data_IF_073156759428
#
_entry.id   IF_073156759428
#
_cell.length_a   1.000
_cell.length_b   1.000
_cell.length_c   1.000
_cell.angle_alpha   90.00
_cell.angle_beta   90.00
_cell.angle_gamma   90.00
#
_symmetry.space_group_name_H-M   'P 1'
#
loop_
_entity.id
_entity.type
_entity.pdbx_description
1 polymer ?
#
# COMPACT_ATOMS: atom_id res chain seq x y z
N UNK A 1 29.67 20.13 -1.34
CA UNK A 1 28.47 19.40 -1.97
C UNK A 1 27.70 19.96 -0.69
N UNK A 2 26.51 20.55 -1.25
CA UNK A 2 26.04 21.57 0.20
C UNK A 2 25.37 19.94 0.62
N UNK A 3 24.81 20.34 2.06
CA UNK A 3 24.43 19.55 2.92
C UNK A 3 22.76 19.86 2.30
N UNK A 4 21.76 18.68 1.85
CA UNK A 4 20.49 19.28 2.00
C UNK A 4 19.59 19.16 3.20
N UNK A 5 18.82 20.54 3.14
CA UNK A 5 18.08 20.66 4.69
C UNK A 5 17.19 19.54 4.80
N UNK A 6 17.22 19.20 6.06
CA UNK A 6 16.33 17.99 6.25
C UNK A 6 15.20 17.52 5.61
N UNK A 7 14.41 19.08 5.21
CA UNK A 7 12.97 18.82 4.90
C UNK A 7 12.69 17.86 3.45
N UNK A 8 14.11 18.61 2.76
CA UNK A 8 14.48 18.63 1.39
C UNK A 8 14.58 16.86 1.46
N UNK A 9 15.63 16.77 2.18
CA UNK A 9 16.31 14.99 2.08
C UNK A 9 15.14 13.98 2.27
N UNK A 10 14.34 14.53 3.38
CA UNK A 10 12.92 13.75 3.87
C UNK A 10 12.49 13.08 2.41
N UNK A 11 11.57 14.37 1.87
CA UNK A 11 10.80 14.49 1.08
C UNK A 11 10.99 14.15 -0.10
N UNK A 12 12.49 14.12 -0.74
CA UNK A 12 13.18 13.27 -1.73
C UNK A 12 13.57 12.15 -1.49
N UNK A 13 13.17 10.95 -0.65
CA UNK A 13 13.89 9.86 0.12
C UNK A 13 11.96 9.21 0.25
N UNK A 14 10.88 9.89 0.69
CA UNK A 14 9.57 9.32 1.28
C UNK A 14 8.14 10.03 0.36
N UNK A 15 8.67 11.23 0.40
CA UNK A 15 7.75 12.12 -0.49
C UNK A 15 6.99 11.91 -1.65
N UNK A 16 5.88 12.58 -2.07
CA UNK A 16 4.93 12.18 -3.32
C UNK A 16 5.84 13.22 -4.00
N UNK A 17 6.40 12.80 -5.71
CA UNK A 17 7.17 13.14 -6.59
C UNK A 17 6.95 14.96 -6.81
N UNK A 18 5.48 15.76 -6.83
CA UNK A 18 5.52 16.89 -6.32
C UNK A 18 6.03 17.65 -5.72
N UNK A 19 5.70 17.08 -4.50
CA UNK A 19 6.09 17.27 -2.82
C UNK A 19 7.82 17.50 -2.82
N UNK A 20 8.80 16.39 -3.43
CA UNK A 20 10.27 16.67 -3.19
C UNK A 20 10.44 17.46 -4.80
N UNK A 21 9.85 17.51 -5.57
CA UNK A 21 10.32 18.98 -6.73
C UNK A 21 9.55 20.00 -6.12
N UNK A 22 8.47 20.42 -5.94
CA UNK A 22 8.55 21.92 -5.48
C UNK A 22 9.56 22.42 -4.08
N UNK A 23 9.80 21.33 -2.92
CA UNK A 23 10.92 21.85 -2.03
C UNK A 23 12.00 21.51 -2.99
N UNK A 24 12.73 21.16 -3.73
CA UNK A 24 14.08 20.91 -4.08
C UNK A 24 14.39 22.61 -4.88
N UNK A 25 12.96 23.10 -5.99
CA UNK A 25 12.76 23.84 -6.67
C UNK A 25 13.00 25.33 -5.71
N UNK A 26 12.20 25.07 -4.66
CA UNK A 26 12.28 26.19 -3.46
C UNK A 26 13.87 26.49 -2.94
N UNK A 27 14.15 25.27 -2.53
CA UNK A 27 15.69 25.62 -1.82
C UNK A 27 16.74 25.94 -2.94
N UNK A 28 16.49 25.78 -3.92
CA UNK A 28 17.25 25.70 -5.13
C UNK A 28 17.43 27.38 -5.53
N UNK A 29 16.13 27.79 -4.72
CA UNK A 29 15.70 29.72 -5.25
C UNK A 29 15.66 29.32 -6.70
N UNK A 30 14.75 28.41 -7.84
CA UNK A 30 14.87 29.02 -9.05
C UNK A 30 13.50 29.32 -9.27
N UNK A 31 13.31 29.87 -10.25
CA UNK A 31 11.66 29.76 -10.74
C UNK A 31 11.78 28.84 -12.06
N UNK A 32 10.50 28.59 -12.44
CA UNK A 32 10.24 27.62 -13.55
C UNK A 32 10.75 27.62 -14.79
N UNK A 33 11.05 29.24 -15.10
CA UNK A 33 11.55 29.88 -16.23
C UNK A 33 12.90 29.39 -16.58
N UNK A 34 13.79 29.58 -14.70
CA UNK A 34 15.30 29.56 -15.34
C UNK A 34 15.32 28.17 -14.97
N UNK A 35 14.52 27.07 -14.57
CA UNK A 35 14.83 26.25 -14.61
C UNK A 35 14.58 25.25 -15.83
N UNK A 36 13.72 25.86 -16.69
CA UNK A 36 12.86 25.84 -17.86
C UNK A 36 14.73 25.68 -18.74
N UNK A 37 15.16 26.95 -18.68
CA UNK A 37 16.19 27.45 -19.60
C UNK A 37 17.20 26.63 -18.88
N UNK A 38 17.94 26.36 -17.98
CA UNK A 38 18.86 25.39 -17.73
C UNK A 38 18.84 23.58 -18.19
N UNK A 39 17.55 23.46 -17.65
CA UNK A 39 17.61 21.72 -18.39
C UNK A 39 17.07 21.78 -20.23
N UNK A 40 17.01 22.93 -21.22
CA UNK A 40 17.39 23.30 -22.19
C UNK A 40 18.35 23.08 -22.49
N UNK A 41 19.40 23.65 -21.48
CA UNK A 41 20.54 23.97 -22.04
C UNK A 41 21.52 22.14 -21.82
N UNK A 42 21.10 21.55 -20.81
CA UNK A 42 21.10 20.46 -20.96
C UNK A 42 20.19 19.43 -21.64
N UNK A 43 20.35 19.37 -22.36
CA UNK A 43 19.61 18.60 -23.78
C UNK A 43 18.08 18.23 -23.24
N UNK A 44 16.95 18.84 -22.32
CA UNK A 44 15.86 18.64 -21.94
C UNK A 44 14.79 19.50 -22.47
N UNK A 45 14.30 19.58 -23.21
CA UNK A 45 13.03 20.42 -23.77
C UNK A 45 11.79 20.35 -23.56
N UNK A 46 11.22 20.82 -21.95
CA UNK A 46 9.95 20.78 -21.09
C UNK A 46 9.53 22.20 -21.24
N UNK A 47 7.80 22.00 -21.62
CA UNK A 47 7.18 23.25 -21.31
C UNK A 47 7.00 23.77 -20.45
N UNK A 48 6.93 25.31 -20.16
CA UNK A 48 6.60 25.97 -18.45
C UNK A 48 5.01 25.55 -17.99
N UNK A 49 4.35 25.18 -19.03
CA UNK A 49 3.15 24.36 -18.49
C UNK A 49 3.05 23.11 -18.05
N UNK A 50 4.16 22.34 -18.64
CA UNK A 50 4.30 20.85 -17.71
C UNK A 50 4.93 20.82 -16.62
N UNK A 51 5.89 22.01 -16.49
CA UNK A 51 7.22 21.97 -15.12
C UNK A 51 5.63 22.34 -14.02
N UNK A 52 5.14 23.34 -14.38
CA UNK A 52 4.00 23.71 -13.41
C UNK A 52 2.78 22.91 -12.98
N UNK A 53 2.71 22.02 -13.93
CA UNK A 53 1.84 20.70 -13.61
C UNK A 53 2.61 19.88 -12.68
N UNK A 54 4.08 19.37 -12.95
CA UNK A 54 4.43 18.44 -12.13
C UNK A 54 4.78 19.16 -11.16
N UNK A 55 5.40 20.47 -10.81
CA UNK A 55 5.35 20.82 -9.55
C UNK A 55 3.55 20.88 -8.80
N UNK A 56 3.08 21.46 -9.06
CA UNK A 56 1.63 20.77 -8.52
C UNK A 56 1.11 19.58 -8.64
N UNK A 57 1.29 18.58 -8.68
CA UNK A 57 1.22 16.92 -8.85
C UNK A 57 -0.11 17.08 -9.71
N UNK A 58 -0.52 18.15 -10.69
CA UNK A 58 -1.45 17.92 -11.78
C UNK A 58 -1.41 16.97 -12.61
N UNK A 59 0.06 16.39 -13.43
CA UNK A 59 0.51 15.82 -13.97
C UNK A 59 1.76 15.18 -13.53
N UNK A 60 1.74 13.52 -14.03
CA UNK A 60 3.00 13.02 -13.36
C UNK A 60 3.98 13.26 -14.93
N UNK A 61 5.18 12.74 -14.39
CA UNK A 61 6.09 12.39 -15.98
C UNK A 61 6.45 11.06 -15.96
N UNK A 62 5.91 10.72 -17.07
CA UNK A 62 5.79 9.57 -18.09
C UNK A 62 6.09 9.11 -19.31
N UNK A 63 6.55 7.81 -19.31
CA UNK A 63 7.71 7.95 -20.84
C UNK A 63 8.91 7.95 -20.78
N UNK A 64 9.86 7.08 -21.45
CA UNK A 64 10.90 8.09 -21.40
C UNK A 64 11.76 9.22 -21.59
N UNK A 65 11.28 9.99 -22.55
CA UNK A 65 11.69 11.50 -22.23
C UNK A 65 11.10 12.18 -21.23
N UNK A 66 9.90 11.72 -20.93
CA UNK A 66 9.64 12.45 -19.53
C UNK A 66 11.08 12.34 -18.31
N UNK A 67 10.85 10.55 -18.12
CA UNK A 67 12.21 10.14 -16.82
C UNK A 67 13.09 11.12 -17.32
N UNK A 68 13.41 10.90 -18.67
CA UNK A 68 14.73 11.73 -19.06
C UNK A 68 15.42 13.50 -18.47
N UNK A 69 13.67 13.88 -18.98
CA UNK A 69 13.90 15.28 -18.37
C UNK A 69 13.93 15.81 -16.71
N UNK A 70 13.21 14.17 -16.31
CA UNK A 70 13.77 14.68 -14.79
C UNK A 70 14.64 14.07 -14.25
N UNK A 71 15.29 13.42 -14.82
CA UNK A 71 16.92 13.08 -14.77
C UNK A 71 17.78 14.37 -14.56
N UNK A 72 17.72 14.81 -15.67
CA UNK A 72 18.35 16.67 -16.40
C UNK A 72 17.87 17.76 -14.87
N UNK A 73 16.62 17.59 -14.66
CA UNK A 73 15.76 18.26 -13.39
C UNK A 73 17.24 18.15 -12.64
N UNK A 74 16.92 17.18 -11.89
CA UNK A 74 17.79 16.57 -10.67
C UNK A 74 19.21 17.34 -10.30
N UNK A 75 20.05 17.21 -11.73
CA UNK A 75 21.73 18.09 -12.15
C UNK A 75 20.42 19.69 -11.55
N UNK A 76 20.09 20.27 -12.35
CA UNK A 76 20.03 21.31 -12.43
C UNK A 76 19.60 21.79 -10.99
N UNK A 77 18.90 20.86 -10.11
CA UNK A 77 18.34 21.39 -8.48
C UNK A 77 19.71 20.87 -7.86
N UNK A 78 20.73 20.43 -8.34
CA UNK A 78 21.65 20.05 -7.03
C UNK A 78 21.02 18.90 -6.09
N UNK A 79 20.16 17.88 -7.30
CA UNK A 79 19.95 16.32 -6.31
C UNK A 79 20.79 15.37 -6.74
N UNK A 80 20.68 14.27 -6.00
CA UNK A 80 21.46 13.24 -6.13
C UNK A 80 21.31 12.77 -7.19
N UNK A 81 21.79 12.07 -7.98
CA UNK A 81 21.38 10.96 -9.20
C UNK A 81 20.06 10.37 -8.58
N UNK A 82 19.15 10.08 -9.82
CA UNK A 82 17.66 8.87 -9.26
C UNK A 82 17.30 9.17 -8.35
N UNK A 83 17.49 10.55 -7.71
CA UNK A 83 16.67 11.16 -6.41
C UNK A 83 15.05 11.38 -6.92
N UNK A 84 14.49 12.02 -7.49
CA UNK A 84 13.03 12.34 -8.20
C UNK A 84 13.04 11.18 -9.20
N UNK A 85 13.72 10.68 -10.18
CA UNK A 85 13.75 9.58 -11.11
C UNK A 85 12.72 8.27 -10.45
N UNK A 86 13.52 8.06 -8.97
CA UNK A 86 13.28 6.68 -8.51
C UNK A 86 11.66 7.42 -7.56
N UNK A 87 11.13 8.68 -7.57
CA UNK A 87 10.04 8.77 -6.84
C UNK A 87 9.27 8.61 -7.83
N UNK A 88 9.32 8.61 -9.04
CA UNK A 88 8.29 9.09 -10.66
C UNK A 88 8.46 7.27 -11.07
N UNK A 89 8.63 6.28 -10.47
CA UNK A 89 9.17 4.96 -10.89
C UNK A 89 8.34 4.79 -9.69
N UNK A 90 7.93 4.78 -8.40
CA UNK A 90 7.20 4.27 -7.70
C UNK A 90 5.50 4.11 -8.29
N UNK A 91 5.19 3.08 -7.95
CA UNK A 91 3.59 2.85 -8.59
C UNK A 91 2.60 3.87 -7.86
N UNK A 92 1.75 4.81 -8.66
CA UNK A 92 1.09 5.39 -8.09
C UNK A 92 -0.52 4.75 -7.47
N UNK A 93 -1.00 4.83 -6.39
CA UNK A 93 -2.17 4.75 -6.21
C UNK A 93 -3.17 5.64 -7.36
N UNK A 94 -4.08 5.08 -7.95
CA UNK A 94 -4.73 6.03 -9.02
C UNK A 94 -5.83 6.94 -8.34
N UNK A 95 -5.99 6.98 -6.91
CA UNK A 95 -6.74 7.99 -6.20
C UNK A 95 -5.96 9.07 -5.60
N UNK A 96 -6.28 10.25 -5.46
CA UNK A 96 -5.58 11.41 -4.61
C UNK A 96 -5.54 11.22 -3.40
N UNK A 97 -3.96 10.79 -3.00
CA UNK A 97 -3.38 11.01 -1.68
C UNK A 97 -3.81 9.74 -0.73
N UNK A 98 -4.11 8.65 -2.02
CA UNK A 98 -3.97 7.14 -1.45
C UNK A 98 -2.49 6.46 -1.04
N UNK A 99 -2.82 5.80 0.28
CA UNK A 99 -1.05 4.58 0.09
C UNK A 99 -0.61 4.43 -1.15
N UNK A 100 0.34 4.28 -1.41
CA UNK A 100 0.93 3.29 -1.86
C UNK A 100 0.80 1.83 -1.36
N UNK A 101 0.88 0.83 -2.03
CA UNK A 101 0.77 -0.72 -2.06
C UNK A 101 2.03 -1.26 -0.61
N UNK A 102 3.59 -0.27 -0.89
CA UNK A 102 4.25 -0.50 0.28
C UNK A 102 3.66 0.08 1.57
N UNK A 103 3.34 1.08 1.50
CA UNK A 103 2.58 1.98 2.46
C UNK A 103 1.64 0.88 2.98
N UNK A 104 0.41 0.61 2.23
CA UNK A 104 -0.56 -0.65 2.31
C UNK A 104 -0.31 -1.75 3.04
N UNK A 105 1.10 -2.42 2.75
CA UNK A 105 1.45 -3.43 3.58
C UNK A 105 2.61 -3.17 4.40
N UNK A 106 2.99 -2.25 5.08
CA UNK A 106 3.74 -1.72 5.95
C UNK A 106 5.40 -2.44 4.97
N UNK A 107 5.94 -2.29 4.11
CA UNK A 107 6.84 -2.84 3.39
C UNK A 107 7.74 -1.74 2.29
N UNK A 108 8.73 -2.00 2.32
CA UNK A 108 9.71 -1.11 1.85
C UNK A 108 9.16 -1.51 0.33
N UNK A 109 9.44 -0.10 -1.14
CA UNK A 109 9.03 -0.25 -2.33
C UNK A 109 10.49 -1.23 -2.87
N UNK A 110 11.35 -1.37 -2.58
CA UNK A 110 12.44 -2.77 -2.65
C UNK A 110 11.80 -4.13 -2.64
N UNK A 111 11.10 -4.50 -1.57
CA UNK A 111 10.71 -5.79 -1.69
C UNK A 111 9.43 -6.23 -2.17
N UNK A 112 8.81 -4.98 -2.91
CA UNK A 112 7.67 -5.48 -4.09
C UNK A 112 8.63 -5.50 -5.50
N UNK A 113 9.97 -5.83 -5.63
CA UNK A 113 10.75 -5.90 -6.59
C UNK A 113 10.56 -7.94 -6.89
N UNK A 114 10.65 -8.36 -5.94
CA UNK A 114 10.61 -9.87 -5.74
C UNK A 114 8.63 -10.26 -6.26
N UNK A 115 7.81 -9.60 -6.41
CA UNK A 115 6.90 -9.42 -6.76
C UNK A 115 6.67 -9.61 -8.82
N UNK A 116 7.73 -9.97 -9.35
CA UNK A 116 7.83 -10.17 -10.80
C UNK A 116 6.76 -10.75 -11.68
N UNK A 117 5.98 -10.09 -12.73
CA UNK A 117 5.14 -10.92 -13.53
C UNK A 117 3.80 -10.53 -12.66
N UNK A 118 3.41 -10.18 -11.64
CA UNK A 118 2.11 -10.08 -11.15
C UNK A 118 1.46 -8.23 -11.47
N UNK A 119 0.42 -8.30 -11.69
CA UNK A 119 -0.12 -7.09 -12.07
C UNK A 119 -0.35 -6.22 -10.53
N UNK A 120 0.75 -5.84 -9.89
CA UNK A 120 0.57 -4.76 -8.84
C UNK A 120 -0.66 -3.92 -8.94
N UNK A 121 -1.03 -3.28 -9.70
CA UNK A 121 -1.95 -2.46 -10.07
C UNK A 121 -3.55 -3.00 -10.63
N UNK A 122 -3.37 -4.32 -10.96
CA UNK A 122 -4.97 -4.84 -11.33
C UNK A 122 -5.87 -4.90 -10.35
N UNK A 123 -6.10 -4.98 -9.24
CA UNK A 123 -7.12 -4.38 -8.34
C UNK A 123 -7.78 -2.88 -8.71
N UNK A 124 -6.95 -1.76 -9.44
CA UNK A 124 -7.63 -0.69 -9.72
C UNK A 124 -8.64 -0.95 -10.48
N UNK A 125 -9.09 -1.96 -11.13
CA UNK A 125 -10.18 -2.34 -12.49
C UNK A 125 -11.63 -2.96 -11.55
N UNK A 126 -11.05 -3.14 -9.90
CA UNK A 126 -11.99 -3.49 -9.55
C UNK A 126 -12.40 -2.71 -8.18
N UNK A 127 -13.89 -2.62 -8.16
CA UNK A 127 -14.42 -1.52 -6.86
C UNK A 127 -14.50 -2.43 -5.93
N UNK A 128 -14.21 -1.94 -4.78
CA UNK A 128 -14.09 -2.76 -3.20
C UNK A 128 -15.74 -2.47 -2.94
N UNK A 129 -16.64 -3.45 -2.92
CA UNK A 129 -17.65 -3.18 -2.33
C UNK A 129 -17.99 -3.90 -0.98
N UNK A 130 -17.38 -4.90 -0.72
CA UNK A 130 -17.14 -5.39 1.05
C UNK A 130 -15.38 -6.36 1.09
N UNK A 131 -15.20 -5.66 1.79
CA UNK A 131 -14.34 -7.10 2.93
C UNK A 131 -14.55 -7.53 4.20
N UNK A 132 -14.17 -8.38 4.38
CA UNK A 132 -14.64 -9.29 5.80
C UNK A 132 -13.23 -9.59 6.41
N UNK A 133 -12.11 -9.48 6.91
CA UNK A 133 -10.98 -10.34 7.01
C UNK A 133 -11.72 -10.00 8.71
N UNK A 134 -10.95 -12.18 9.01
CA UNK A 134 -11.29 -12.14 10.38
C UNK A 134 -9.72 -13.21 10.53
N UNK A 135 -9.16 -12.45 11.75
CA UNK A 135 -8.17 -13.43 12.18
C UNK A 135 -8.48 -13.97 13.65
N UNK A 136 -7.85 -15.40 13.99
CA UNK A 136 -7.83 -15.93 14.60
C UNK A 136 -6.58 -16.38 15.19
N UNK A 137 -6.65 -15.91 16.85
CA UNK A 137 -5.74 -16.17 17.38
C UNK A 137 -5.30 -17.12 18.34
N UNK A 138 -4.24 -17.80 18.67
CA UNK A 138 -3.99 -18.78 19.14
C UNK A 138 -3.90 -18.60 20.73
N UNK A 139 -3.41 -19.45 21.88
CA UNK A 139 -3.29 -19.42 23.30
C UNK A 139 -1.75 -19.22 23.71
N UNK A 140 -1.40 -18.94 22.49
CA UNK A 140 0.23 -18.61 23.04
C UNK A 140 0.50 -16.64 22.28
N UNK A 141 -0.69 -16.53 21.90
CA UNK A 141 -0.87 -15.00 21.75
C UNK A 141 -0.87 -15.47 19.61
N UNK A 142 -0.23 -16.04 19.24
CA UNK A 142 0.08 -16.45 17.88
C UNK A 142 -1.33 -16.18 16.60
N UNK A 143 -0.68 -15.69 15.58
CA UNK A 143 -1.73 -15.55 14.18
C UNK A 143 -2.09 -17.19 13.94
N UNK A 144 -3.23 -17.73 13.82
CA UNK A 144 -3.11 -19.08 13.37
C UNK A 144 -3.26 -19.20 12.19
N UNK A 145 -4.67 -18.02 11.42
CA UNK A 145 -5.23 -18.12 10.41
C UNK A 145 -5.64 -16.29 10.03
N UNK A 146 -5.42 -16.22 8.80
CA UNK A 146 -6.34 -14.41 8.39
C UNK A 146 -7.36 -15.10 7.48
N UNK A 147 -8.66 -15.13 7.50
CA UNK A 147 -9.10 -15.38 6.52
C UNK A 147 -9.96 -14.09 5.74
N UNK A 148 -10.19 -13.95 4.56
CA UNK A 148 -10.63 -12.72 3.68
C UNK A 148 -12.02 -12.88 3.00
N UNK A 149 -13.06 -12.63 3.37
CA UNK A 149 -14.14 -12.33 2.80
C UNK A 149 -14.50 -11.07 1.41
N UNK A 150 -14.26 -11.09 0.08
CA UNK A 150 -14.12 -9.96 -0.74
C UNK A 150 -15.76 -10.19 -1.31
N UNK A 151 -15.84 -9.06 -1.71
CA UNK A 151 -17.15 -9.02 -2.60
C UNK A 151 -16.28 -7.75 -3.40
N UNK A 152 -16.29 -8.31 -4.59
CA UNK A 152 -16.05 -6.48 -6.03
C UNK A 152 -16.97 -6.46 -6.52
N UNK A 153 -16.89 -5.36 -7.26
CA UNK A 153 -17.56 -4.75 -8.84
C UNK A 153 -16.60 -4.90 -9.79
N UNK A 154 -16.48 -5.30 -10.96
CA UNK A 154 -15.95 -4.85 -11.96
C UNK A 154 -15.83 -3.39 -12.76
N UNK A 155 -15.32 -2.93 -13.13
CA UNK A 155 -14.79 -1.34 -13.69
C UNK A 155 -15.11 -1.44 -15.28
N UNK A 156 -14.30 -2.69 -15.81
CA UNK A 156 -14.12 -3.13 -17.28
C UNK A 156 -14.39 -4.57 -17.66
N UNK A 157 -14.11 -4.57 -18.52
CA UNK A 157 -14.22 -6.36 -19.27
C UNK A 157 -13.11 -6.67 -19.41
N UNK A 158 -13.47 -8.27 -18.60
CA UNK A 158 -12.06 -9.23 -19.26
C UNK A 158 -11.61 -9.23 -17.57
N UNK A 159 -11.77 -8.49 -16.53
CA UNK A 159 -10.94 -9.00 -15.53
C UNK A 159 -11.41 -10.25 -14.63
N UNK A 160 -10.04 -11.18 -14.45
CA UNK A 160 -10.57 -12.40 -14.40
C UNK A 160 -9.57 -12.45 -12.43
N UNK A 161 -9.21 -11.42 -11.70
CA UNK A 161 -8.38 -11.98 -11.04
C UNK A 161 -8.54 -10.94 -9.94
N UNK A 162 -8.10 -11.17 -8.37
CA UNK A 162 -7.65 -10.10 -7.52
C UNK A 162 -6.35 -10.36 -7.14
N UNK A 163 -5.68 -9.87 -6.36
CA UNK A 163 -4.04 -9.87 -6.16
C UNK A 163 -4.57 -9.40 -4.97
N UNK A 164 -3.92 -10.54 -4.07
CA UNK A 164 -3.90 -10.69 -2.51
C UNK A 164 -2.04 -10.56 -1.73
N UNK A 165 -1.76 -10.10 -0.68
CA UNK A 165 -0.65 -9.32 -0.49
C UNK A 165 -0.64 -9.98 0.72
N UNK A 166 -0.38 -10.56 1.42
CA UNK A 166 0.16 -11.09 2.94
C UNK A 166 1.49 -10.92 3.44
N UNK A 167 1.73 -10.17 4.70
CA UNK A 167 3.00 -10.31 5.48
C UNK A 167 2.73 -10.74 7.38
N UNK A 168 3.69 -11.18 7.66
CA UNK A 168 3.32 -11.66 9.06
C UNK A 168 3.79 -10.37 10.10
N UNK A 169 3.36 -10.34 11.12
CA UNK A 169 4.04 -8.89 11.98
C UNK A 169 5.41 -9.42 12.49
N UNK A 170 5.66 -10.29 12.69
CA UNK A 170 7.10 -10.40 13.04
C UNK A 170 7.77 -10.88 11.65
N UNK A 171 9.04 -10.21 11.71
CA UNK A 171 10.62 -10.68 11.17
C UNK A 171 10.69 -11.75 12.06
N UNK A 172 10.70 -13.11 11.70
CA UNK A 172 11.02 -14.38 12.30
C UNK A 172 11.51 -15.32 11.23
N UNK A 173 11.73 -15.54 9.81
CA UNK A 173 11.63 -16.33 8.73
C UNK A 173 10.23 -17.42 8.71
N UNK A 174 9.09 -16.84 9.27
CA UNK A 174 8.11 -17.01 9.20
C UNK A 174 7.59 -17.50 7.56
N UNK A 175 6.98 -19.20 7.46
CA UNK A 175 6.39 -19.25 6.18
C UNK A 175 5.02 -18.78 6.25
N UNK A 176 4.06 -17.61 5.54
CA UNK A 176 2.74 -17.56 5.34
C UNK A 176 2.46 -18.44 4.01
N UNK A 177 1.34 -19.01 3.91
CA UNK A 177 0.94 -19.99 3.41
C UNK A 177 -1.05 -19.46 3.01
N UNK A 178 -1.35 -19.74 1.80
CA UNK A 178 -2.73 -20.14 1.44
C UNK A 178 -2.97 -21.13 1.13
N UNK A 179 -4.37 -21.14 2.63
CA UNK A 179 -4.82 -22.55 3.21
C UNK A 179 -6.11 -23.05 2.72
N UNK A 180 -7.17 -21.75 2.19
CA UNK A 180 -8.49 -22.26 1.77
C UNK A 180 -7.98 -21.21 0.85
N UNK A 181 -9.38 -21.88 -0.32
CA UNK A 181 -9.50 -20.42 -1.44
C UNK A 181 -11.04 -21.10 -1.53
N UNK A 182 -12.47 -20.28 -1.94
CA UNK A 182 -13.40 -20.88 -2.79
C UNK A 182 -13.73 -19.61 -3.25
N UNK A 183 -14.56 -19.80 -4.45
CA UNK A 183 -15.24 -19.34 -5.20
C UNK A 183 -13.98 -18.56 -6.05
N UNK A 184 -12.76 -19.14 -5.67
CA UNK A 184 -11.36 -18.40 -6.40
C UNK A 184 -10.23 -19.70 -6.97
N UNK A 185 -9.35 -19.59 -7.22
CA UNK A 185 -7.97 -20.27 -7.88
C UNK A 185 -6.90 -19.67 -7.31
N UNK A 186 -5.62 -20.57 -6.78
CA UNK A 186 -4.38 -19.65 -6.84
C UNK A 186 -4.11 -19.86 -8.23
N UNK A 187 -3.98 -18.11 -8.79
CA UNK A 187 -2.91 -18.47 -9.91
C UNK A 187 -1.13 -18.24 -9.99
N UNK A 188 -0.26 -17.56 -10.20
CA UNK A 188 1.00 -16.98 -9.75
C UNK A 188 0.81 -16.62 -8.27
N UNK A 189 1.93 -16.93 -7.73
CA UNK A 189 2.38 -17.38 -5.98
C UNK A 189 3.87 -16.24 -6.50
N UNK A 190 4.08 -15.14 -5.50
CA UNK A 190 5.24 -15.44 -5.30
C UNK A 190 5.85 -14.78 -3.87
N UNK A 191 6.98 -15.31 -3.83
CA UNK A 191 7.04 -14.88 -2.06
C UNK A 191 8.69 -14.64 -1.98
N UNK A 192 8.68 -13.68 -1.39
CA UNK A 192 10.08 -13.23 -0.76
C UNK A 192 10.08 -13.29 0.84
N UNK A 193 11.24 -14.66 0.86
CA UNK A 193 11.97 -15.03 2.09
C UNK A 193 12.41 -14.11 2.85
N UNK A 194 12.94 -13.07 2.50
CA UNK A 194 13.36 -11.93 3.55
C UNK A 194 12.38 -11.64 3.97
N UNK A 195 11.68 -10.79 3.22
CA UNK A 195 10.49 -9.76 3.83
C UNK A 195 9.42 -10.05 4.46
N UNK A 196 9.17 -11.80 4.01
CA UNK A 196 8.09 -12.85 4.37
C UNK A 196 6.54 -12.71 3.27
N UNK A 197 7.10 -11.23 2.54
CA UNK A 197 6.26 -10.99 1.39
C UNK A 197 5.45 -12.20 0.72
N UNK A 198 3.96 -12.16 0.69
CA UNK A 198 3.37 -13.16 -0.42
C UNK A 198 2.42 -12.50 -0.82
N UNK A 199 2.95 -12.55 -2.47
CA UNK A 199 1.76 -12.31 -3.05
C UNK A 199 0.83 -13.28 -4.03
N UNK A 200 0.10 -13.33 -4.28
CA UNK A 200 -0.84 -14.13 -5.12
C UNK A 200 -2.15 -13.47 -5.56
N UNK A 201 -2.08 -14.31 -6.99
CA UNK A 201 -3.09 -13.99 -7.86
C UNK A 201 -4.32 -14.84 -7.68
N UNK A 202 -5.19 -14.31 -7.04
CA UNK A 202 -6.29 -15.21 -6.66
C UNK A 202 -7.62 -14.83 -8.29
N UNK A 203 -7.90 -16.14 -8.79
CA UNK A 203 -8.20 -16.37 -9.95
C UNK A 203 -9.49 -16.97 -10.09
N UNK A 204 -10.53 -15.41 -10.69
CA UNK A 204 -12.09 -15.53 -10.54
C UNK A 204 -12.72 -16.89 -11.61
N UNK A 205 -13.95 -18.03 -11.90
CA UNK A 205 -14.10 -19.39 -12.29
C UNK A 205 -14.15 -18.50 -14.01
N UNK A 206 -14.49 -17.30 -13.87
CA UNK A 206 -14.55 -16.63 -15.28
C UNK A 206 -14.25 -15.10 -15.37
N UNK A 207 -14.01 -14.49 -16.56
CA UNK A 207 -13.55 -12.95 -16.51
C UNK A 207 -14.49 -12.26 -16.64
N UNK A 208 -15.12 -11.03 -15.52
CA UNK A 208 -16.10 -10.13 -15.36
C UNK A 208 -16.29 -9.72 -16.37
N UNK A 209 -17.72 -8.91 -16.50
CA UNK A 209 -18.55 -8.19 -17.84
C UNK A 209 -18.29 -6.89 -16.42
N UNK A 210 -18.11 -5.61 -16.86
CA UNK A 210 -18.24 -3.94 -16.19
C UNK A 210 -19.89 -3.90 -15.60
N UNK A 211 -19.42 -3.70 -13.85
CA UNK A 211 -20.82 -3.68 -13.54
C UNK A 211 -20.81 -5.25 -12.83
N UNK A 212 -20.35 -6.28 -13.23
CA UNK A 212 -20.79 -7.55 -12.66
C UNK A 212 -19.96 -7.59 -11.29
N UNK A 213 -20.58 -8.05 -10.15
CA UNK A 213 -20.18 -8.51 -9.10
C UNK A 213 -19.18 -9.78 -9.20
N UNK A 214 -18.90 -9.88 -8.03
CA UNK A 214 -18.33 -11.30 -8.00
C UNK A 214 -17.68 -11.74 -6.51
N UNK A 215 -17.75 -12.58 -5.47
CA UNK A 215 -17.67 -12.89 -4.21
C UNK A 215 -16.97 -14.25 -4.43
N UNK A 216 -15.74 -13.90 -3.39
CA UNK A 216 -15.01 -15.32 -2.68
C UNK A 216 -13.98 -14.93 -1.56
N UNK A 217 -13.79 -16.31 -1.39
CA UNK A 217 -12.93 -15.93 0.49
C UNK A 217 -11.93 -16.91 0.10
N UNK A 218 -10.82 -16.13 0.91
CA UNK A 218 -9.78 -16.94 0.88
C UNK A 218 -9.00 -16.82 2.04
N UNK A 219 -8.13 -18.41 2.82
CA UNK A 219 -7.18 -17.93 3.79
C UNK A 219 -6.04 -17.91 3.86
N UNK A 220 -5.39 -17.52 4.91
CA UNK A 220 -4.25 -17.37 5.20
C UNK A 220 -3.37 -18.01 6.45
N UNK A 221 -2.17 -18.81 6.36
CA UNK A 221 -1.97 -19.02 7.33
C UNK A 221 -0.43 -19.25 7.11
N UNK A 222 0.41 -20.43 8.02
CA UNK A 222 1.60 -20.54 8.15
C UNK A 222 1.97 -22.21 8.10
N UNK A 223 2.79 -22.15 7.71
CA UNK A 223 3.99 -23.39 7.30
C UNK A 223 4.90 -23.42 8.63
N UNK A 224 4.59 -24.37 9.26
CA UNK A 224 5.70 -24.16 10.64
C UNK A 224 5.15 -23.46 11.75
N UNK A 225 5.58 -22.89 12.90
CA UNK A 225 5.35 -21.58 13.59
C UNK A 225 4.71 -20.24 13.30
N UNK A 226 3.40 -20.26 13.25
CA UNK A 226 3.40 -18.84 13.20
C UNK A 226 3.70 -17.77 14.07
N UNK A 227 3.65 -17.01 13.83
CA UNK A 227 3.98 -15.50 14.45
C UNK A 227 2.96 -14.61 15.71
N UNK A 228 3.76 -14.10 17.17
CA UNK A 228 3.08 -13.62 17.38
C UNK A 228 2.30 -12.46 17.42
N UNK A 229 1.49 -11.71 17.63
CA UNK A 229 0.80 -10.75 16.76
C UNK A 229 0.09 -10.33 18.17
N UNK A 230 0.25 -8.73 17.23
CA UNK A 230 -0.39 -7.51 18.44
C UNK A 230 -1.66 -6.55 17.75
N UNK A 231 -1.68 -6.84 16.49
CA UNK A 231 -2.43 -6.29 15.66
C UNK A 231 -3.75 -6.37 14.11
N UNK A 232 -4.27 -6.30 13.35
CA UNK A 232 -4.99 -6.85 12.14
C UNK A 232 -4.82 -5.82 11.22
N UNK A 233 -4.95 -5.55 10.11
CA UNK A 233 -4.87 -4.64 9.80
C UNK A 233 -5.07 -4.75 7.79
N UNK A 234 -6.06 -3.72 6.99
CA UNK A 234 -6.72 -3.76 6.05
C UNK A 234 -5.91 -2.93 4.88
N UNK A 235 -4.74 -2.78 4.32
CA UNK A 235 -4.65 -1.06 3.19
C UNK A 235 -5.32 -1.23 2.03
N UNK A 236 -6.24 -0.39 1.94
CA UNK A 236 -7.14 -0.15 0.92
C UNK A 236 -6.27 1.20 0.01
N UNK A 237 -6.09 0.69 -1.21
CA UNK A 237 -5.49 2.24 -2.39
C UNK A 237 -6.59 2.67 -3.08
N UNK A 238 -8.16 1.94 -3.43
CA UNK A 238 -8.89 2.84 -3.71
C UNK A 238 -10.63 2.78 -2.98
N UNK A 239 -11.17 4.08 -3.00
CA UNK A 239 -12.46 4.23 -2.39
C UNK A 239 -13.33 2.47 -1.56
N UNK A 240 -13.25 1.88 -0.48
CA UNK A 240 -13.86 0.49 -0.45
C UNK A 240 -15.37 0.84 -0.31
N UNK A 241 -16.38 0.36 -0.23
CA UNK A 241 -17.82 0.60 0.51
C UNK A 241 -17.58 0.34 2.05
N UNK A 242 -17.18 -0.74 2.26
CA UNK A 242 -17.02 -1.62 3.20
C UNK A 242 -16.26 -2.10 3.83
N UNK A 243 -15.41 -2.05 5.27
CA UNK A 243 -14.03 -2.24 5.43
C UNK A 243 -14.74 -2.76 6.90
N UNK A 244 -14.62 -4.61 7.29
CA UNK A 244 -14.57 -5.02 8.54
C UNK A 244 -13.58 -6.10 8.72
N UNK A 245 -13.32 -5.76 10.13
CA UNK A 245 -11.78 -6.26 10.55
C UNK A 245 -12.31 -6.92 11.90
N UNK A 246 -11.97 -8.28 12.02
CA UNK A 246 -12.32 -8.43 13.52
C UNK A 246 -11.32 -9.45 13.88
N UNK A 247 -10.88 -9.72 14.76
CA UNK A 247 -9.81 -10.67 15.90
C UNK A 247 -10.64 -11.28 16.94
N UNK A 248 -10.47 -12.75 16.88
CA UNK A 248 -10.70 -13.84 17.61
C UNK A 248 -10.21 -14.03 18.50
N UNK A 249 -9.96 -13.76 19.32
CA UNK A 249 -8.68 -14.77 20.53
C UNK A 249 -9.19 -15.54 21.66
N UNK A 250 -8.52 -16.80 21.27
CA UNK A 250 -8.31 -17.60 22.68
C UNK A 250 -8.72 -17.47 23.82
N UNK A 251 -9.40 -18.25 24.67
CA UNK A 251 -10.04 -18.02 25.83
C UNK A 251 -8.64 -17.89 26.76
N UNK A 252 -7.43 -18.52 26.68
CA UNK A 252 -6.29 -18.68 27.41
C UNK A 252 -5.32 -17.29 26.66
N UNK A 253 -5.93 -16.28 26.09
CA UNK A 253 -5.49 -15.39 25.85
C UNK A 253 -5.71 -14.44 25.26
N UNK A 254 -6.73 -13.32 26.31
CA UNK A 254 -7.41 -12.19 25.65
C UNK A 254 -6.92 -11.40 26.55
N UNK A 255 -6.39 -10.45 24.97
CA UNK A 255 -5.92 -8.49 25.28
C UNK A 255 -6.09 -7.43 26.33
N UNK A 256 -5.60 -7.21 27.09
CA UNK A 256 -6.16 -6.69 28.27
C UNK A 256 -6.95 -5.04 27.66
N UNK A 257 -6.35 -4.74 26.59
CA UNK A 257 -7.13 -3.55 25.78
C UNK A 257 -6.81 -3.80 24.29
N UNK A 258 -7.83 -3.50 23.71
CA UNK A 258 -7.81 -3.29 21.73
C UNK A 258 -8.23 -1.96 21.49
N UNK A 259 -7.23 -1.06 20.72
CA UNK A 259 -7.66 -0.13 20.02
C UNK A 259 -7.63 0.13 18.32
N UNK A 260 -8.45 0.83 17.84
CA UNK A 260 -8.40 1.25 16.51
C UNK A 260 -7.07 2.23 16.70
N UNK A 261 -7.02 1.94 15.22
CA UNK A 261 -6.11 2.83 14.08
C UNK A 261 -6.54 2.72 12.60
N UNK A 262 -5.84 4.21 12.00
CA UNK A 262 -6.56 4.69 10.97
C UNK A 262 -4.91 5.40 10.69
N UNK A 263 -4.17 5.00 9.62
CA UNK A 263 -3.55 5.59 8.62
C UNK A 263 -3.99 6.57 7.29
N UNK A 264 -4.33 7.55 7.12
CA UNK A 264 -5.47 8.06 6.63
C UNK A 264 -4.35 8.36 4.92
N UNK A 265 -2.85 8.64 5.24
CA UNK A 265 -1.68 8.93 4.61
C UNK A 265 -0.80 8.57 4.19
N UNK A 266 0.25 8.07 3.65
CA UNK A 266 1.53 8.22 3.40
C UNK A 266 2.46 8.99 3.98
N UNK A 267 2.96 8.70 4.77
CA UNK A 267 4.00 9.73 5.88
C UNK A 267 3.08 10.48 6.91
N UNK A 268 2.25 10.10 7.57
CA UNK A 268 1.21 10.51 8.35
C UNK A 268 2.10 10.58 9.51
N UNK A 269 2.17 11.35 10.28
CA UNK A 269 2.71 10.61 11.69
C UNK A 269 1.88 9.50 12.40
N UNK A 270 2.35 8.62 13.09
CA UNK A 270 1.73 7.12 13.40
C UNK A 270 0.51 7.08 14.07
N UNK A 271 -0.38 6.25 13.46
CA UNK A 271 -1.83 6.54 13.48
C UNK A 271 -2.11 6.16 14.83
N UNK A 272 -2.84 7.58 15.43
CA UNK A 272 -3.38 7.84 16.49
C UNK A 272 -4.11 6.44 17.09
N UNK A 273 -3.67 6.25 17.96
CA UNK A 273 -4.88 5.56 19.13
C UNK A 273 -5.77 5.77 18.93
N UNK A 274 -7.32 6.02 18.28
CA UNK A 274 -8.50 6.92 18.23
C UNK A 274 -9.08 6.75 19.17
N UNK A 275 -9.55 5.00 19.41
CA UNK A 275 -10.44 4.65 20.45
C UNK A 275 -10.09 3.05 20.93
N UNK A 276 -10.57 2.79 21.91
CA UNK A 276 -10.52 1.65 22.72
C UNK A 276 -11.27 1.04 22.37
N UNK A 277 -11.49 -0.37 21.97
CA UNK A 277 -12.50 -1.43 21.52
C UNK A 277 -12.63 -2.13 23.20
N UNK A 278 -13.95 -2.92 22.82
CA UNK A 278 -14.03 -4.06 23.85
C UNK A 278 -14.07 -5.47 23.02
N UNK A 279 -13.86 -6.21 23.94
CA UNK A 279 -13.42 -7.78 23.96
C UNK A 279 -15.06 -8.34 24.31
N UNK A 280 -15.51 -8.68 24.24
CA UNK A 280 -16.83 -9.07 24.54
C UNK A 280 -17.00 -10.57 25.17
N UNK A 281 -17.74 -11.24 25.63
CA UNK A 281 -18.16 -12.40 26.15
C UNK A 281 -17.91 -13.78 24.70
N UNK A 282 -17.94 -13.12 23.56
CA UNK A 282 -17.74 -13.83 22.84
C UNK A 282 -16.00 -14.25 21.97
N UNK A 283 -14.98 -13.41 22.76
CA UNK A 283 -13.88 -13.24 22.89
C UNK A 283 -13.61 -12.72 21.30
N UNK A 284 -14.15 -11.53 20.99
CA UNK A 284 -13.87 -10.76 20.02
C UNK A 284 -13.39 -9.30 19.84
N UNK A 285 -12.85 -9.00 18.89
CA UNK A 285 -13.09 -7.60 18.86
C UNK A 285 -12.92 -6.81 17.36
N UNK A 286 -13.97 -5.66 16.85
CA UNK A 286 -13.75 -5.47 15.48
C UNK A 286 -14.09 -4.15 15.13
N UNK A 287 -13.56 -3.85 14.09
CA UNK A 287 -13.39 -2.64 13.29
C UNK A 287 -14.59 -2.47 12.45
N UNK A 288 -15.69 -1.39 12.14
CA UNK A 288 -16.13 -1.77 11.31
C UNK A 288 -15.80 0.01 10.28
N UNK A 289 -16.13 -0.27 9.19
CA UNK A 289 -15.60 1.76 8.53
C UNK A 289 -16.64 1.22 7.28
N UNK A 290 -17.66 2.31 6.88
CA UNK A 290 -18.48 2.66 5.87
C UNK A 290 -17.75 3.02 4.64
N UNK A 291 -17.87 3.47 3.88
CA UNK A 291 -17.24 4.36 2.60
C UNK A 291 -15.88 4.70 2.90
N UNK A 292 -15.03 4.15 3.33
CA UNK A 292 -13.60 4.34 3.88
C UNK A 292 -13.14 4.76 2.31
N UNK A 293 -12.24 5.98 2.96
CA UNK A 293 -11.59 6.31 1.88
C UNK A 293 -9.97 5.62 2.00
N UNK A 294 -8.94 5.51 0.62
CA UNK A 294 -7.98 5.06 0.73
C UNK A 294 -6.93 4.91 1.57
N UNK A 295 -6.60 4.31 2.48
CA UNK A 295 -5.70 4.40 3.84
C UNK A 295 -5.32 2.94 4.09
N UNK A 296 -4.81 2.88 5.23
CA UNK A 296 -5.18 1.83 5.98
C UNK A 296 -5.47 1.50 7.25
N UNK A 297 -6.49 0.96 7.54
CA UNK A 297 -7.26 1.03 9.01
C UNK A 297 -7.24 -0.59 9.36
N UNK A 298 -6.94 -0.95 10.79
CA UNK A 298 -6.41 -1.72 11.63
C UNK A 298 -6.96 -1.08 13.53
N UNK A 299 -6.35 -2.74 14.05
CA UNK A 299 -6.70 -2.77 15.36
C UNK A 299 -5.24 -2.88 16.27
N UNK A 300 -4.96 -2.96 17.12
CA UNK A 300 -3.79 -3.01 17.69
C UNK A 300 -4.48 -3.29 19.16
N UNK A 301 -3.43 -4.69 19.52
CA UNK A 301 -4.08 -4.83 21.43
C UNK A 301 -3.06 -5.17 22.01
N UNK A 302 -2.83 -4.48 23.27
CA UNK A 302 -2.21 -5.33 23.81
C UNK A 302 -2.25 -6.46 25.13
N UNK A 303 -1.24 -7.17 25.10
CA UNK A 303 -1.21 -8.67 25.98
C UNK A 303 -1.09 -8.19 27.72
N UNK A 304 -0.73 -7.55 27.75
CA UNK A 304 0.09 -6.79 29.28
C UNK A 304 -0.50 -5.62 29.97
#
# INVERSE_FOLDING_TARGET
MGTLPSEVATAVREGPFAVAFDAAIRHRGLSLEALQRRMATHGAQVSLATLSYWRRGRRHPEGHRSLHAVGVAEGCLGLPADALTTLVARPRSPWPGGVSLASALGSEPTELASCDGIDLDGNARLALASVHQRATLGPDRTERSVRSELVVTSREDGVDRWVSFFRPQTGGGHRPELRATNCCRPGRVRRDPASELVAVELRFDYPLRAGETYVFDFEFGYEGAPPETSYLQFGVRAPARQIVLQAAFDPAAVPVRCYRYHHPREGSPGGERSRELPVGPSLTSHIAVLDAEPGVYGMVWEWD
#
